data_IF_484354075203
#
_entry.id   IF_484354075203
#
_cell.length_a   1.000
_cell.length_b   1.000
_cell.length_c   1.000
_cell.angle_alpha   90.00
_cell.angle_beta   90.00
_cell.angle_gamma   90.00
#
_symmetry.space_group_name_H-M   'P 1'
#
loop_
_entity.id
_entity.type
_entity.pdbx_description
1 polymer ?
#
# COMPACT_ATOMS: atom_id res chain seq x y z
N UNK A 1 -30.35 -1.05 -6.93
CA UNK A 1 -29.75 -1.78 -7.35
C UNK A 1 -29.01 -0.57 -8.44
N UNK A 2 -27.39 -0.46 -8.54
CA UNK A 2 -26.40 -0.88 -7.94
C UNK A 2 -25.71 0.30 -7.12
N UNK A 3 -25.49 0.29 -5.79
CA UNK A 3 -24.17 0.83 -5.35
C UNK A 3 -22.82 0.61 -5.96
N UNK A 4 -22.20 2.04 -6.61
CA UNK A 4 -20.93 1.91 -6.40
C UNK A 4 -20.40 2.47 -5.53
N UNK A 5 -20.11 1.47 -4.43
CA UNK A 5 -19.27 1.53 -2.81
C UNK A 5 -17.96 2.15 -3.00
N UNK A 6 -17.64 3.90 -3.30
CA UNK A 6 -16.52 4.32 -3.55
C UNK A 6 -15.53 3.28 -2.33
N UNK A 7 -14.78 2.44 -2.70
CA UNK A 7 -13.62 1.76 -2.16
C UNK A 7 -13.02 2.97 -1.21
N UNK A 8 -13.57 3.06 0.24
CA UNK A 8 -12.69 4.00 1.29
C UNK A 8 -11.14 3.45 0.85
N UNK A 9 -10.08 4.97 0.94
CA UNK A 9 -8.54 4.16 1.56
C UNK A 9 -8.92 4.71 2.92
N UNK A 10 -8.72 3.09 3.43
CA UNK A 10 -8.61 2.74 4.58
C UNK A 10 -7.46 3.13 5.00
N UNK A 11 -6.92 3.98 5.89
CA UNK A 11 -5.75 4.13 6.79
C UNK A 11 -4.76 5.00 6.07
N UNK A 12 -4.56 6.03 5.96
CA UNK A 12 -3.25 7.30 6.02
C UNK A 12 -3.92 8.20 6.63
N UNK A 13 -3.66 8.52 8.41
CA UNK A 13 -4.01 9.52 9.28
C UNK A 13 -3.11 10.90 8.53
N UNK A 14 -3.96 11.77 8.69
CA UNK A 14 -3.01 13.38 8.44
C UNK A 14 -2.67 13.86 7.15
N UNK A 15 -2.65 15.03 6.79
CA UNK A 15 -2.01 15.64 5.26
C UNK A 15 -0.53 15.34 5.43
N UNK A 16 0.01 13.97 4.68
CA UNK A 16 1.56 13.76 4.47
C UNK A 16 2.23 14.88 3.70
N UNK A 17 3.49 14.81 3.61
CA UNK A 17 3.82 15.66 2.39
C UNK A 17 4.38 14.81 1.40
N UNK A 18 4.15 15.77 0.30
CA UNK A 18 4.35 15.50 -1.42
C UNK A 18 6.02 14.68 -1.14
N UNK A 19 6.21 13.46 -1.37
CA UNK A 19 7.22 12.82 -1.49
C UNK A 19 7.49 12.36 -2.88
N UNK A 20 8.94 11.78 -3.87
CA UNK A 20 8.95 11.29 -4.78
C UNK A 20 8.27 9.60 -4.52
N UNK A 21 7.77 9.03 -6.05
CA UNK A 21 7.82 7.53 -6.03
C UNK A 21 8.74 6.92 -6.20
N UNK A 22 9.44 6.12 -4.94
CA UNK A 22 10.56 5.48 -4.86
C UNK A 22 10.19 3.78 -5.05
N UNK A 23 8.56 3.17 -5.12
CA UNK A 23 8.76 1.86 -5.22
C UNK A 23 7.15 1.68 -6.45
N UNK A 24 7.70 1.28 -7.35
CA UNK A 24 6.38 0.97 -8.56
C UNK A 24 5.47 -0.33 -8.19
N UNK A 25 4.10 -0.69 -8.64
CA UNK A 25 3.71 -2.11 -8.67
C UNK A 25 5.02 -3.32 -8.69
N UNK A 26 5.03 -4.64 -8.25
CA UNK A 26 5.79 -5.23 -8.69
C UNK A 26 7.33 -5.14 -8.07
N UNK A 27 7.34 -4.18 -7.39
CA UNK A 27 8.39 -4.04 -6.59
C UNK A 27 8.31 -5.04 -5.35
N UNK A 28 9.79 -5.61 -5.43
CA UNK A 28 9.72 -6.79 -3.73
C UNK A 28 11.29 -5.58 -3.01
N UNK A 29 10.54 -5.92 -1.88
CA UNK A 29 11.03 -5.06 -0.42
C UNK A 29 11.07 -6.22 0.46
N UNK A 30 12.21 -6.15 1.71
CA UNK A 30 12.62 -6.66 2.76
C UNK A 30 11.02 -6.35 3.69
N UNK A 31 10.71 -7.05 4.03
CA UNK A 31 9.51 -7.67 5.46
C UNK A 31 10.50 -6.61 6.76
N UNK A 32 9.98 -6.11 7.29
CA UNK A 32 10.65 -5.73 8.60
C UNK A 32 9.51 -5.71 9.82
N UNK A 33 8.69 -6.77 9.87
CA UNK A 33 8.03 -7.40 10.44
C UNK A 33 8.07 -8.43 11.28
N UNK A 34 7.63 -9.10 12.17
CA UNK A 34 8.11 -10.20 12.77
C UNK A 34 6.82 -11.08 12.74
N UNK A 35 6.51 -11.13 11.23
CA UNK A 35 5.54 -12.11 11.11
C UNK A 35 6.53 -13.66 10.32
N UNK A 36 7.72 -13.36 10.21
CA UNK A 36 8.86 -14.25 9.52
C UNK A 36 8.48 -14.19 8.01
N UNK A 37 8.13 -13.51 7.37
CA UNK A 37 7.68 -12.97 5.83
C UNK A 37 9.25 -12.49 5.57
N UNK A 38 9.98 -12.81 4.32
CA UNK A 38 11.42 -11.84 4.32
C UNK A 38 11.15 -11.14 3.17
N UNK A 39 10.06 -11.02 2.36
CA UNK A 39 10.34 -9.80 1.33
C UNK A 39 8.40 -9.87 1.25
N UNK A 40 8.69 -8.90 0.69
CA UNK A 40 6.53 -8.47 0.10
C UNK A 40 6.83 -7.89 -1.24
N UNK A 41 5.84 -8.16 -1.78
CA UNK A 41 5.49 -8.01 -3.45
C UNK A 41 4.72 -6.46 -2.86
N UNK A 42 5.06 -5.89 -3.88
CA UNK A 42 3.68 -4.49 -3.82
C UNK A 42 2.33 -4.31 -4.66
N UNK A 43 1.70 -5.19 -4.40
CA UNK A 43 0.78 -4.83 -5.24
C UNK A 43 -0.65 -4.40 -4.79
N UNK A 44 -1.12 -3.05 -6.30
CA UNK A 44 -1.91 -2.25 -6.04
C UNK A 44 -3.55 -2.77 -7.04
N UNK A 45 -4.80 -3.15 -6.76
CA UNK A 45 -5.83 -3.46 -7.16
C UNK A 45 -6.70 -1.89 -7.84
#
# INVERSE_FOLDING_TARGET
TTMSAKRGRGGVGGGKFRISLGLPVGAVINCADNTGAKNLFVYSS
#
